data_IF_747365901576
#
_entry.id   IF_747365901576
#
_cell.length_a   1.000
_cell.length_b   1.000
_cell.length_c   1.000
_cell.angle_alpha   90.00
_cell.angle_beta   90.00
_cell.angle_gamma   90.00
#
_symmetry.space_group_name_H-M   'P 1'
#
loop_
_entity.id
_entity.type
_entity.pdbx_description
1 polymer ?
#
# COMPACT_ATOMS: atom_id res chain seq x y z
N UNK A 1 5.45 59.67 -29.02
CA UNK A 1 6.47 58.92 -28.83
C UNK A 1 6.06 58.62 -27.32
N UNK A 2 5.99 59.10 -26.34
CA UNK A 2 5.55 59.03 -24.75
C UNK A 2 4.74 57.87 -25.12
N UNK A 3 3.80 57.95 -25.23
CA UNK A 3 2.42 56.85 -24.96
C UNK A 3 2.66 55.38 -25.91
N UNK A 4 3.65 55.06 -26.46
CA UNK A 4 3.82 53.88 -27.28
C UNK A 4 5.16 53.00 -26.49
N UNK A 5 5.86 53.71 -25.72
CA UNK A 5 6.79 53.72 -24.81
C UNK A 5 6.02 52.83 -23.76
N UNK A 6 4.57 53.57 -23.08
CA UNK A 6 4.36 53.20 -21.39
C UNK A 6 3.57 52.10 -21.76
N UNK A 7 3.05 51.38 -23.26
CA UNK A 7 2.20 50.32 -23.93
C UNK A 7 3.09 49.35 -23.91
N UNK A 8 4.33 49.73 -24.40
CA UNK A 8 5.51 48.43 -24.56
C UNK A 8 6.01 47.74 -22.95
N UNK A 9 6.02 49.22 -22.09
CA UNK A 9 6.59 48.72 -20.65
C UNK A 9 5.35 47.75 -19.97
N UNK A 10 4.32 48.00 -20.16
CA UNK A 10 2.74 47.30 -19.62
C UNK A 10 3.14 45.63 -20.39
N UNK A 11 3.16 45.73 -21.57
CA UNK A 11 3.52 43.91 -22.23
C UNK A 11 4.17 43.42 -21.35
N UNK A 12 5.68 44.17 -21.98
CA UNK A 12 6.46 43.12 -20.87
C UNK A 12 6.28 42.72 -19.56
N UNK A 13 5.24 43.14 -18.50
CA UNK A 13 5.27 42.89 -17.23
C UNK A 13 3.61 41.64 -16.90
N UNK A 14 3.25 41.66 -18.12
CA UNK A 14 2.18 40.96 -18.08
C UNK A 14 2.42 39.14 -18.41
N UNK A 15 3.81 39.05 -19.13
CA UNK A 15 4.75 37.93 -19.32
C UNK A 15 5.00 36.97 -18.17
N UNK A 16 5.63 37.62 -16.97
CA UNK A 16 6.31 37.55 -16.16
C UNK A 16 5.16 36.29 -15.46
N UNK A 17 3.81 36.46 -15.19
CA UNK A 17 3.54 35.65 -14.22
C UNK A 17 2.45 34.72 -14.46
N UNK A 18 3.05 33.72 -15.81
CA UNK A 18 2.63 32.41 -16.27
C UNK A 18 3.22 31.19 -15.95
N UNK A 19 4.17 31.51 -15.35
CA UNK A 19 5.29 30.45 -15.34
C UNK A 19 5.64 29.93 -13.62
N UNK A 20 4.06 30.06 -12.97
CA UNK A 20 4.36 29.01 -11.60
C UNK A 20 3.31 27.75 -12.19
N UNK A 21 4.07 27.05 -13.31
CA UNK A 21 3.86 25.42 -13.23
C UNK A 21 3.76 24.81 -12.28
N UNK A 22 3.08 24.43 -11.33
CA UNK A 22 3.41 23.59 -9.86
C UNK A 22 4.28 22.65 -10.29
N UNK A 23 5.59 22.49 -10.30
CA UNK A 23 6.30 21.25 -9.65
C UNK A 23 5.66 20.75 -8.86
N UNK A 24 4.60 19.80 -9.26
CA UNK A 24 4.45 18.56 -8.86
C UNK A 24 5.88 17.50 -8.03
N UNK A 25 6.29 18.04 -6.83
CA UNK A 25 7.38 17.77 -6.32
C UNK A 25 7.07 15.94 -5.27
N UNK A 26 6.78 15.42 -7.05
CA UNK A 26 6.65 13.60 -7.04
C UNK A 26 8.13 13.66 -7.73
N UNK A 27 9.29 13.20 -6.87
CA UNK A 27 10.38 12.81 -7.53
C UNK A 27 9.97 10.94 -7.48
N UNK A 28 10.26 11.47 -9.38
CA UNK A 28 9.81 9.79 -10.28
C UNK A 28 11.55 9.20 -9.40
N UNK A 29 11.49 8.31 -8.80
CA UNK A 29 12.43 8.08 -8.09
C UNK A 29 12.59 6.80 -9.49
N UNK A 30 13.03 6.80 -10.29
CA UNK A 30 13.63 5.66 -11.63
C UNK A 30 13.93 4.66 -10.97
N UNK A 31 13.76 3.88 -10.47
CA UNK A 31 13.52 2.76 -9.78
C UNK A 31 12.77 1.49 -10.00
N UNK A 32 13.12 0.25 -10.04
CA UNK A 32 11.93 -0.45 -10.60
C UNK A 32 10.75 0.14 -8.76
N UNK A 33 9.88 0.11 -9.61
CA UNK A 33 8.20 0.29 -8.65
C UNK A 33 8.82 -1.20 -8.01
N UNK A 34 9.22 -0.75 -6.69
CA UNK A 34 8.56 -2.11 -5.59
C UNK A 34 7.57 -2.13 -5.29
N UNK A 35 6.19 -2.93 -6.16
CA UNK A 35 4.99 -2.69 -5.77
C UNK A 35 4.83 -4.08 -4.81
N UNK A 36 5.32 -3.78 -3.45
CA UNK A 36 4.68 -4.70 -2.53
C UNK A 36 3.73 -5.15 -2.23
N UNK A 37 2.93 -4.76 -2.31
CA UNK A 37 1.43 -4.97 -2.33
C UNK A 37 0.23 -4.23 -3.63
N UNK A 38 -1.05 -4.96 -4.15
CA UNK A 38 -1.67 -4.34 -4.97
C UNK A 38 -2.73 -5.65 -5.38
N UNK A 39 -3.60 -5.39 -6.08
CA UNK A 39 -4.15 -6.10 -6.71
C UNK A 39 -4.20 -6.72 -7.67
N UNK A 40 -3.94 -8.26 -7.94
CA UNK A 40 -3.95 -8.83 -9.23
C UNK A 40 -4.63 -8.79 -10.11
N UNK A 41 -5.93 -9.34 -9.62
CA UNK A 41 -7.63 -9.45 -9.87
C UNK A 41 -8.22 -8.71 -9.37
N UNK A 42 -9.82 -8.21 -9.35
CA UNK A 42 -10.73 -8.12 -8.57
C UNK A 42 -11.08 -9.34 -7.52
N UNK A 43 -10.74 -10.37 -7.56
CA UNK A 43 -10.78 -11.39 -6.33
C UNK A 43 -9.12 -11.66 -6.17
N UNK A 44 -8.11 -11.16 -6.15
CA UNK A 44 -7.01 -11.64 -5.94
C UNK A 44 -5.73 -10.43 -5.47
N UNK A 45 -5.68 -10.22 -4.25
CA UNK A 45 -4.70 -9.20 -3.41
C UNK A 45 -3.49 -9.98 -3.03
N UNK A 46 -2.40 -9.39 -3.55
CA UNK A 46 -1.21 -10.07 -2.96
C UNK A 46 0.00 -9.23 -2.28
N UNK A 47 1.09 -9.32 -1.21
CA UNK A 47 1.26 -8.35 -0.56
C UNK A 47 2.75 -9.31 -0.67
N UNK A 48 4.39 -8.27 -0.65
CA UNK A 48 5.55 -8.93 -0.47
C UNK A 48 5.97 -8.55 0.89
N UNK A 49 6.21 -9.24 1.95
CA UNK A 49 6.79 -8.80 3.35
C UNK A 49 7.89 -10.07 3.70
N UNK A 50 8.51 -9.07 4.61
CA UNK A 50 9.85 -9.85 5.07
C UNK A 50 9.95 -10.15 6.54
N UNK A 51 10.28 -11.43 6.71
CA UNK A 51 10.33 -11.99 8.51
C UNK A 51 12.11 -11.93 8.89
N UNK A 52 12.36 -11.72 10.10
CA UNK A 52 13.48 -12.33 10.75
C UNK A 52 13.57 -13.56 11.29
N UNK A 53 14.41 -14.05 11.60
CA UNK A 53 14.61 -15.16 12.57
C UNK A 53 14.68 -14.63 13.84
N UNK A 54 13.75 -15.64 15.04
CA UNK A 54 13.59 -15.76 16.05
C UNK A 54 15.25 -15.52 16.94
N UNK A 55 16.01 -14.40 17.80
CA UNK A 55 16.97 -14.68 18.24
C UNK A 55 17.33 -15.31 18.95
N UNK A 56 18.61 -15.95 19.08
CA UNK A 56 19.09 -16.98 19.81
C UNK A 56 18.93 -18.22 19.32
N UNK A 57 18.68 -18.74 17.86
CA UNK A 57 18.59 -20.03 17.56
C UNK A 57 19.61 -20.23 16.66
N UNK A 58 20.63 -21.37 16.31
CA UNK A 58 21.69 -22.04 15.69
C UNK A 58 21.17 -22.78 14.66
N UNK A 59 20.09 -23.40 14.61
CA UNK A 59 19.73 -24.45 13.71
C UNK A 59 18.97 -23.67 12.70
N UNK A 60 19.54 -23.80 11.44
CA UNK A 60 19.08 -23.11 9.70
C UNK A 60 17.79 -23.43 10.16
N UNK A 61 17.35 -24.66 9.81
CA UNK A 61 16.17 -24.89 9.46
C UNK A 61 14.87 -24.38 11.13
N UNK A 62 15.42 -24.02 12.06
CA UNK A 62 14.78 -23.36 12.78
C UNK A 62 14.55 -22.00 12.84
N UNK A 63 15.87 -21.24 12.57
CA UNK A 63 16.13 -20.02 11.73
C UNK A 63 14.72 -20.00 11.02
N UNK A 64 15.11 -20.37 9.71
CA UNK A 64 13.94 -20.47 8.38
C UNK A 64 12.54 -20.11 8.71
N UNK A 65 12.40 -21.30 9.72
CA UNK A 65 10.86 -21.48 9.61
C UNK A 65 10.36 -20.18 11.10
N UNK A 66 11.19 -19.74 11.81
CA UNK A 66 10.51 -18.94 12.22
C UNK A 66 10.51 -17.51 11.51
N UNK A 67 11.66 -16.94 10.91
CA UNK A 67 11.90 -15.67 9.62
C UNK A 67 10.85 -16.04 8.54
N UNK A 68 10.22 -17.46 8.45
CA UNK A 68 8.95 -17.36 7.20
C UNK A 68 7.17 -17.20 8.20
N UNK A 69 7.61 -17.52 9.33
CA UNK A 69 6.04 -17.51 10.37
C UNK A 69 6.13 -15.96 10.41
N UNK A 70 6.98 -15.26 11.14
CA UNK A 70 7.20 -13.75 11.01
C UNK A 70 6.84 -13.09 9.72
N UNK A 71 7.59 -13.73 8.69
CA UNK A 71 7.21 -13.16 7.60
C UNK A 71 5.53 -12.86 7.33
N UNK A 72 4.83 -14.33 7.56
CA UNK A 72 3.46 -14.21 7.56
C UNK A 72 2.46 -13.51 8.14
N UNK A 73 3.00 -13.47 9.52
CA UNK A 73 1.71 -12.71 10.64
C UNK A 73 2.26 -11.10 9.97
N UNK A 74 3.36 -10.65 9.54
CA UNK A 74 3.33 -9.10 8.97
C UNK A 74 3.03 -9.07 7.62
N UNK A 75 3.21 -10.05 6.57
CA UNK A 75 1.86 -9.71 5.51
C UNK A 75 0.35 -9.87 5.59
N UNK A 76 0.07 -10.71 7.05
CA UNK A 76 -1.92 -10.94 7.36
C UNK A 76 -1.65 -9.15 7.89
N UNK A 77 -0.94 -9.50 8.72
CA UNK A 77 -1.55 -7.93 9.16
C UNK A 77 -1.93 -6.63 8.67
N UNK A 78 -1.10 -6.50 7.55
CA UNK A 78 -0.64 -5.66 6.19
C UNK A 78 -1.30 -5.55 5.52
N UNK A 79 -2.05 -7.01 5.21
CA UNK A 79 -3.52 -6.80 4.28
C UNK A 79 -4.73 -6.37 5.26
N UNK A 80 -4.91 -6.30 6.22
CA UNK A 80 -5.94 -5.87 7.37
C UNK A 80 -6.03 -4.65 7.26
N UNK A 81 -4.73 -4.04 7.29
CA UNK A 81 -4.60 -2.76 7.45
C UNK A 81 -5.03 -2.11 6.22
N UNK A 82 -4.87 -2.59 5.32
CA UNK A 82 -5.22 -2.03 3.58
C UNK A 82 -6.41 -2.03 3.43
N UNK A 83 -7.13 -3.33 3.90
CA UNK A 83 -8.31 -3.62 3.89
C UNK A 83 -9.68 -2.56 4.55
N UNK A 84 -8.90 -2.48 5.63
CA UNK A 84 -9.49 -1.58 6.61
C UNK A 84 -9.23 -0.26 6.54
N UNK A 85 -8.42 0.44 5.97
CA UNK A 85 -8.38 1.48 5.10
C UNK A 85 -8.92 2.37 4.06
N UNK A 86 -8.77 1.17 3.46
CA UNK A 86 -9.60 1.30 1.65
C UNK A 86 -11.53 1.43 2.32
N UNK A 87 -11.79 0.66 3.26
CA UNK A 87 -12.93 0.65 3.89
C UNK A 87 -13.32 1.97 4.58
N UNK A 88 -12.40 2.06 5.02
CA UNK A 88 -13.07 3.61 5.75
C UNK A 88 -12.69 4.90 5.10
N UNK A 89 -11.72 4.96 3.60
CA UNK A 89 -11.55 6.25 3.51
C UNK A 89 -13.36 6.09 2.36
N UNK A 90 -13.89 5.41 1.74
CA UNK A 90 -15.11 4.75 1.38
C UNK A 90 -16.07 5.37 2.22
N UNK A 91 -15.83 5.14 4.02
CA UNK A 91 -17.23 5.80 4.23
C UNK A 91 -17.05 7.38 5.13
N UNK A 92 -17.36 8.49 4.18
CA UNK A 92 -16.63 9.71 4.20
C UNK A 92 -17.76 9.71 5.40
N UNK A 93 -17.48 10.19 6.99
CA UNK A 93 -18.88 10.42 7.60
C UNK A 93 -19.29 9.46 8.84
N UNK A 94 -18.29 8.56 8.83
CA UNK A 94 -18.37 7.45 9.91
C UNK A 94 -17.88 8.07 11.42
N UNK A 95 -18.98 8.42 11.94
CA UNK A 95 -18.91 8.87 13.57
C UNK A 95 -17.87 8.45 14.24
N UNK A 96 -17.78 6.80 13.84
CA UNK A 96 -17.35 5.98 15.03
C UNK A 96 -16.19 4.96 13.99
N UNK A 97 -15.12 5.80 13.70
CA UNK A 97 -14.07 5.09 13.10
C UNK A 97 -13.65 3.83 13.80
N UNK A 98 -13.31 3.49 14.76
CA UNK A 98 -13.21 2.32 16.17
C UNK A 98 -13.61 1.42 15.82
N UNK A 99 -14.58 1.44 15.62
CA UNK A 99 -16.00 0.22 15.83
C UNK A 99 -16.33 -0.65 14.13
N UNK A 100 -16.22 0.89 13.47
CA UNK A 100 -15.71 0.02 12.04
C UNK A 100 -14.68 -0.19 11.87
N UNK A 101 -13.31 0.33 11.85
CA UNK A 101 -12.25 -0.82 11.76
C UNK A 101 -11.97 -2.28 12.53
N UNK A 102 -12.98 -2.59 13.82
CA UNK A 102 -12.46 -3.59 14.39
C UNK A 102 -13.67 -4.66 13.52
N UNK A 103 -14.67 -4.18 13.03
CA UNK A 103 -15.94 -5.00 12.08
C UNK A 103 -15.50 -5.40 10.96
N UNK A 104 -14.44 -4.91 10.33
CA UNK A 104 -13.71 -4.72 9.21
C UNK A 104 -12.74 -5.73 9.26
N UNK A 105 -11.52 -5.35 9.58
CA UNK A 105 -10.71 -6.18 10.47
C UNK A 105 -10.83 -7.95 11.02
N UNK A 106 -12.23 -7.69 11.65
CA UNK A 106 -13.12 -9.54 12.08
C UNK A 106 -13.78 -10.19 10.75
N UNK A 107 -14.07 -9.16 9.96
CA UNK A 107 -14.87 -9.56 8.79
C UNK A 107 -14.07 -10.28 7.39
N UNK A 108 -12.33 -9.64 7.59
CA UNK A 108 -11.68 -9.94 6.47
C UNK A 108 -10.46 -10.53 7.05
N UNK A 109 -10.42 -11.38 8.28
CA UNK A 109 -9.88 -12.22 9.45
C UNK A 109 -9.83 -13.47 9.00
N UNK A 110 -10.73 -14.37 8.52
CA UNK A 110 -11.00 -15.27 7.87
C UNK A 110 -10.36 -15.98 6.69
N UNK A 111 -10.70 -14.73 5.54
CA UNK A 111 -10.01 -14.71 4.31
C UNK A 111 -8.80 -14.31 4.02
N UNK A 112 -7.92 -13.44 5.14
CA UNK A 112 -7.01 -13.27 5.32
C UNK A 112 -5.52 -14.37 5.72
N UNK A 113 -6.14 -15.10 7.18
CA UNK A 113 -5.87 -16.41 7.41
C UNK A 113 -5.57 -17.01 6.65
N UNK A 114 -6.54 -17.20 5.58
CA UNK A 114 -6.55 -18.32 4.28
C UNK A 114 -5.70 -18.31 3.65
N UNK A 115 -4.95 -16.92 3.75
CA UNK A 115 -4.47 -17.11 2.23
C UNK A 115 -2.73 -17.53 1.98
N UNK A 116 -2.39 -17.77 0.80
CA UNK A 116 -1.37 -18.41 0.60
C UNK A 116 -0.08 -17.95 0.39
N UNK A 117 1.30 -18.72 0.87
CA UNK A 117 2.04 -18.30 0.46
C UNK A 117 3.02 -18.75 -0.89
N UNK A 118 2.90 -18.09 -1.91
CA UNK A 118 2.93 -18.40 -3.34
C UNK A 118 4.28 -18.30 -3.74
N UNK A 119 4.97 -17.65 -2.68
CA UNK A 119 6.80 -17.64 -3.03
C UNK A 119 7.28 -17.08 -1.55
N UNK A 120 8.78 -18.13 -1.74
CA UNK A 120 9.32 -17.81 -0.10
C UNK A 120 11.04 -18.16 -0.80
N UNK A 121 11.56 -17.02 -0.25
CA UNK A 121 13.24 -16.63 -0.44
C UNK A 121 13.77 -16.37 0.82
N UNK A 122 15.35 -16.65 0.75
CA UNK A 122 15.72 -16.44 2.10
C UNK A 122 17.07 -16.15 1.80
N UNK A 123 17.51 -14.86 2.35
CA UNK A 123 19.09 -14.36 2.49
C UNK A 123 19.81 -14.94 3.19
N UNK A 124 21.38 -14.54 2.80
CA UNK A 124 22.39 -15.12 3.56
C UNK A 124 22.20 -15.08 5.24
N UNK A 125 21.29 -14.15 5.54
CA UNK A 125 21.25 -13.74 7.09
C UNK A 125 19.97 -15.24 7.55
N UNK A 126 19.46 -15.60 6.65
CA UNK A 126 18.36 -16.16 6.83
C UNK A 126 16.91 -15.56 6.79
N UNK A 127 16.88 -14.38 6.49
CA UNK A 127 15.89 -14.09 6.61
C UNK A 127 14.98 -14.09 5.57
N UNK A 128 13.28 -14.11 5.84
CA UNK A 128 12.52 -14.70 4.60
C UNK A 128 11.73 -13.54 3.97
N UNK A 129 11.75 -13.70 2.81
CA UNK A 129 10.44 -12.40 2.01
C UNK A 129 10.10 -13.47 1.36
N UNK A 130 8.70 -13.60 1.47
CA UNK A 130 7.52 -13.98 0.81
C UNK A 130 6.40 -13.28 0.25
N UNK A 131 6.27 -14.03 -0.94
CA UNK A 131 4.85 -13.58 -1.54
C UNK A 131 3.56 -14.00 -0.89
N UNK A 132 2.56 -13.09 -0.40
CA UNK A 132 2.07 -14.16 0.40
C UNK A 132 0.42 -13.30 -0.04
N UNK A 133 -0.49 -14.07 -1.24
CA UNK A 133 -1.36 -14.26 -1.69
C UNK A 133 -3.04 -14.32 -0.75
N UNK A 134 -4.03 -13.75 -1.13
CA UNK A 134 -5.18 -13.57 -0.58
C UNK A 134 -6.37 -13.63 -1.70
N UNK A 135 -7.43 -14.65 -1.77
CA UNK A 135 -8.52 -14.82 -2.95
C UNK A 135 -9.49 -15.17 -2.39
N UNK A 136 -10.83 -14.20 -2.80
CA UNK A 136 -11.74 -14.63 -2.46
C UNK A 136 -12.67 -13.77 -3.93
N UNK A 137 -13.90 -14.79 -4.22
CA UNK A 137 -14.36 -13.72 -5.21
C UNK A 137 -15.55 -12.73 -4.84
N UNK A 138 -14.92 -11.40 -5.89
CA UNK A 138 -15.76 -10.30 -5.47
C UNK A 138 -14.78 -9.79 -4.29
N UNK A 139 -13.81 -9.92 -4.06
CA UNK A 139 -12.54 -9.38 -3.05
C UNK A 139 -12.59 -8.19 -2.47
N UNK A 140 -12.42 -7.35 -3.87
CA UNK A 140 -12.22 -5.97 -4.28
C UNK A 140 -13.60 -5.21 -4.01
N UNK A 141 -14.48 -5.55 -4.46
CA UNK A 141 -15.50 -5.41 -4.32
C UNK A 141 -16.16 -5.10 -2.80
N UNK A 142 -15.99 -6.56 -2.15
CA UNK A 142 -16.52 -6.24 -0.40
C UNK A 142 -15.38 -5.09 0.13
N UNK A 143 -14.02 -5.10 -0.13
CA UNK A 143 -13.33 -4.14 0.62
C UNK A 143 -13.50 -2.37 0.10
N UNK A 144 -13.91 -2.44 -1.28
CA UNK A 144 -13.75 -1.08 -1.62
C UNK A 144 -15.65 -0.43 -1.36
N UNK A 145 -16.55 -1.45 -1.84
CA UNK A 145 -17.95 -1.42 -1.76
C UNK A 145 -18.83 -1.02 -0.59
N UNK A 146 -18.39 -1.03 0.86
CA UNK A 146 -18.59 -0.98 1.74
C UNK A 146 -19.54 0.17 1.92
N UNK A 147 -19.20 1.25 1.18
CA UNK A 147 -19.65 2.81 1.18
C UNK A 147 -20.76 3.25 0.45
N UNK A 148 -21.59 2.41 0.07
CA UNK A 148 -22.94 2.53 -0.38
C UNK A 148 -24.09 1.91 -0.11
N UNK A 149 -24.50 1.91 1.41
CA UNK A 149 -25.64 1.59 1.82
C UNK A 149 -26.50 3.10 2.84
#
# INVERSE_FOLDING_TARGET
MKKVVTLALILAVGVAFTACGGQSMGGQVKGDTFVTEGWVTPDIFRVTSVGVPKPGLTNKIQRQGTAKEAAQIMAEKRIIEKFVGARLEGAAGAADYASTGIAVAKEFSGVVKGGTIVRATYDKDDNCEIVYQVERKGLRSSVEGGATK
#
